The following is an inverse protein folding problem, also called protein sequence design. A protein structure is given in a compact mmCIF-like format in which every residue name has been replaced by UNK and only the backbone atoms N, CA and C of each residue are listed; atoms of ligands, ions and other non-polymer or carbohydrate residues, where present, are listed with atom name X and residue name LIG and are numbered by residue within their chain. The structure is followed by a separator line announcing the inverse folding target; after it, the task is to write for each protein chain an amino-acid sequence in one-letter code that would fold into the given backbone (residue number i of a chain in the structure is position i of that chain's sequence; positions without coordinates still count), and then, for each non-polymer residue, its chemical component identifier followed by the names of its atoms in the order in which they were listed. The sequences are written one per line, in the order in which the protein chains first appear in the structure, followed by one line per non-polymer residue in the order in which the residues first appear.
data_IF_339787121923
#
_entry.id   IF_339787121923
#
_cell.length_a   1.000
_cell.length_b   1.000
_cell.length_c   1.000
_cell.angle_alpha   90.00
_cell.angle_beta   90.00
_cell.angle_gamma   90.00
#
_symmetry.space_group_name_H-M   'P 1'
#
loop_
_entity.id
_entity.type
_entity.pdbx_description
1 polymer ?
#
# COMPACT_ATOMS: atom_id res chain seq x y z
N UNK A 1 -5.72 -9.47 6.61
CA UNK A 1 -5.64 -10.03 5.52
C UNK A 1 -6.55 -11.66 4.61
N UNK A 2 -6.96 -12.46 6.08
CA UNK A 2 -8.14 -13.80 5.85
C UNK A 2 -9.14 -13.54 5.04
N UNK A 3 -9.62 -12.15 4.90
CA UNK A 3 -11.18 -11.70 4.44
C UNK A 3 -10.50 -11.71 2.76
N UNK A 4 -9.37 -11.36 2.54
CA UNK A 4 -8.93 -10.90 0.95
C UNK A 4 -8.40 -11.81 0.20
N UNK A 5 -7.95 -12.97 0.84
CA UNK A 5 -6.84 -14.39 0.93
C UNK A 5 -7.49 -15.28 -0.50
N UNK A 6 -9.31 -15.28 0.03
CA UNK A 6 -9.70 -16.05 -1.24
C UNK A 6 -10.66 -15.62 -2.57
N UNK A 7 -10.69 -14.52 -2.19
CA UNK A 7 -11.64 -13.76 -3.20
C UNK A 7 -10.97 -12.86 -4.17
N UNK A 8 -9.60 -12.85 -4.24
CA UNK A 8 -9.27 -11.97 -4.93
C UNK A 8 -7.51 -12.52 -5.61
N UNK A 9 -7.01 -13.27 -6.15
CA UNK A 9 -6.19 -13.30 -6.57
C UNK A 9 -5.18 -11.92 -6.55
N UNK A 10 -5.88 -11.38 -7.85
CA UNK A 10 -4.90 -9.83 -8.69
C UNK A 10 -4.72 -9.05 -7.47
N UNK A 11 -5.26 -8.86 -6.03
CA UNK A 11 -5.39 -8.09 -5.33
C UNK A 11 -3.95 -8.29 -4.07
N UNK A 12 -3.81 -9.52 -4.01
CA UNK A 12 -2.63 -10.19 -3.03
C UNK A 12 -1.60 -10.48 -4.13
N UNK A 13 -1.97 -10.41 -5.65
CA UNK A 13 -0.67 -10.52 -6.24
C UNK A 13 -0.18 -8.84 -6.23
N UNK A 14 -0.87 -7.91 -6.29
CA UNK A 14 -0.30 -6.40 -6.70
C UNK A 14 0.41 -6.28 -5.28
N UNK A 15 0.01 -6.96 -3.78
CA UNK A 15 0.30 -6.29 -2.59
C UNK A 15 2.27 -6.87 -2.30
N UNK A 16 1.79 -8.27 -3.13
CA UNK A 16 3.54 -9.07 -3.16
C UNK A 16 4.10 -8.52 -4.46
N UNK A 17 3.52 -8.03 -5.36
CA UNK A 17 4.90 -7.02 -6.25
C UNK A 17 5.69 -5.93 -5.49
N UNK A 18 4.31 -5.36 -5.15
CA UNK A 18 4.51 -3.47 -4.42
C UNK A 18 5.15 -4.27 -3.43
N UNK A 19 5.35 -4.59 -2.50
CA UNK A 19 6.51 -5.07 -1.27
C UNK A 19 7.81 -5.33 -2.24
N UNK A 20 7.83 -6.20 -2.74
CA UNK A 20 8.62 -6.49 -3.72
C UNK A 20 9.93 -5.84 -4.20
N UNK A 21 9.04 -4.70 -5.41
CA UNK A 21 9.63 -3.62 -5.80
C UNK A 21 9.78 -2.30 -4.73
N UNK A 22 9.17 -2.06 -3.96
CA UNK A 22 9.76 -1.54 -2.68
C UNK A 22 11.11 -2.15 -1.82
N UNK A 23 11.24 -3.40 -1.43
CA UNK A 23 12.00 -3.77 -1.13
C UNK A 23 13.45 -3.64 -2.02
N UNK A 24 13.50 -3.81 -3.14
CA UNK A 24 14.41 -3.63 -4.05
C UNK A 24 14.82 -1.93 -4.23
N UNK A 25 14.07 -0.98 -3.74
CA UNK A 25 13.88 0.69 -3.98
C UNK A 25 15.02 0.89 -2.86
N UNK A 26 14.42 0.73 -1.17
CA UNK A 26 14.43 0.96 -0.14
C UNK A 26 16.56 0.31 0.13
N UNK A 27 16.22 -0.95 -0.61
CA UNK A 27 17.53 -1.48 -0.26
C UNK A 27 18.69 -0.70 -1.32
N UNK A 28 18.51 0.14 -2.53
CA UNK A 28 19.00 0.64 -3.38
C UNK A 28 19.60 2.16 -2.89
N UNK A 29 18.74 2.82 -2.14
CA UNK A 29 18.65 3.84 -1.28
C UNK A 29 19.25 3.77 0.12
N UNK A 30 19.18 2.50 0.98
CA UNK A 30 19.86 2.26 2.41
C UNK A 30 21.11 2.20 2.31
N UNK A 31 22.19 2.56 1.06
CA UNK A 31 23.47 1.68 1.23
C UNK A 31 24.19 2.26 2.47
N UNK A 32 24.69 2.43 3.35
CA UNK A 32 25.56 2.90 4.46
C UNK A 32 25.78 1.21 5.05
N UNK A 33 25.46 0.47 4.90
CA UNK A 33 25.93 -0.69 5.62
C UNK A 33 25.77 -2.22 4.35
N UNK A 34 26.60 -2.27 3.65
CA UNK A 34 27.18 -3.62 2.78
C UNK A 34 26.16 -4.64 2.27
N UNK A 35 24.80 -4.38 2.19
CA UNK A 35 24.03 -6.00 0.96
C UNK A 35 23.47 -4.56 0.28
N UNK A 36 24.69 -4.64 -1.01
CA UNK A 36 23.87 -3.87 -2.47
C UNK A 36 23.24 -5.00 -3.20
N UNK A 37 21.86 -5.42 -2.51
CA UNK A 37 20.99 -6.16 -3.27
C UNK A 37 19.87 -5.65 -4.33
N UNK A 38 19.78 -4.22 -4.41
CA UNK A 38 18.54 -3.79 -5.46
C UNK A 38 19.33 -2.96 -6.41
N UNK A 39 19.05 -3.38 -7.40
CA UNK A 39 19.14 -2.70 -8.82
C UNK A 39 18.22 -2.02 -9.04
N UNK A 40 18.06 -0.88 -9.35
CA UNK A 40 16.82 0.34 -9.21
C UNK A 40 16.28 -0.52 -10.96
N UNK A 41 16.78 -0.53 -11.78
CA UNK A 41 15.65 -1.56 -13.22
C UNK A 41 15.44 -2.74 -13.12
N UNK A 42 15.84 -3.11 -11.35
CA UNK A 42 14.63 -4.56 -10.97
C UNK A 42 13.79 -4.08 -9.95
N UNK A 43 13.56 -2.80 -9.77
CA UNK A 43 12.40 -1.73 -8.75
C UNK A 43 11.28 -1.91 -10.26
N UNK A 44 11.91 -1.30 -11.00
CA UNK A 44 10.97 -0.66 -12.01
C UNK A 44 10.37 -1.51 -12.89
N UNK A 45 10.89 -2.99 -13.20
CA UNK A 45 10.75 -4.25 -13.79
C UNK A 45 9.79 -5.06 -13.48
N UNK A 46 9.71 -4.97 -11.69
CA UNK A 46 8.58 -5.25 -11.03
C UNK A 46 7.77 -4.21 -10.99
N UNK A 47 8.12 -2.86 -10.95
CA UNK A 47 6.58 -2.13 -11.02
C UNK A 47 5.65 -2.00 -12.32
N UNK A 48 6.44 -2.28 -13.30
CA UNK A 48 5.67 -2.19 -14.56
C UNK A 48 4.95 -3.35 -14.62
N UNK A 49 5.47 -4.89 -14.25
CA UNK A 49 4.39 -6.09 -13.86
C UNK A 49 3.49 -5.55 -12.99
N UNK A 50 3.72 -4.58 -12.27
CA UNK A 50 2.28 -4.51 -11.02
C UNK A 50 1.25 -3.80 -12.34
N UNK A 51 1.96 -2.49 -12.95
CA UNK A 51 0.72 -1.92 -14.10
C UNK A 51 0.47 -2.75 -15.00
N UNK A 52 0.91 -3.77 -15.55
CA UNK A 52 -0.05 -4.86 -16.03
C UNK A 52 -0.73 -5.65 -16.00
N UNK A 53 -0.51 -6.23 -14.70
CA UNK A 53 -1.35 -6.91 -13.52
C UNK A 53 -3.07 -6.31 -13.48
N UNK A 54 -2.07 -4.72 -13.06
CA UNK A 54 -3.54 -4.09 -12.06
C UNK A 54 -2.69 -2.64 -12.78
N UNK A 55 -3.61 -1.73 -13.67
CA UNK A 55 -3.30 -0.28 -13.84
C UNK A 55 -3.60 0.62 -12.58
N UNK A 56 -4.52 0.63 -12.23
CA UNK A 56 -4.28 1.31 -11.05
C UNK A 56 -3.07 1.21 -9.58
N UNK A 57 -2.47 0.25 -9.83
CA UNK A 57 -1.18 0.38 -9.34
C UNK A 57 -0.25 1.42 -9.71
N UNK A 58 -0.78 1.98 -10.75
CA UNK A 58 0.28 3.22 -11.60
C UNK A 58 0.27 4.24 -10.53
N UNK A 59 -0.89 4.29 -9.50
CA UNK A 59 -0.93 5.49 -8.67
C UNK A 59 0.23 5.42 -7.85
N UNK A 60 0.50 4.26 -7.32
CA UNK A 60 1.50 3.81 -6.08
C UNK A 60 2.92 4.48 -6.59
N UNK A 61 3.15 3.91 -7.72
CA UNK A 61 4.48 3.92 -8.56
C UNK A 61 4.62 5.72 -9.29
N UNK A 62 3.66 6.18 -9.37
CA UNK A 62 3.85 7.49 -9.34
C UNK A 62 4.49 8.03 -8.33
N UNK A 63 3.84 7.86 -7.52
CA UNK A 63 4.29 8.84 -6.34
C UNK A 63 5.68 8.52 -5.97
N UNK A 64 6.26 6.88 -6.47
CA UNK A 64 7.85 6.98 -5.94
C UNK A 64 8.95 7.63 -7.14
N UNK A 65 7.87 7.20 -8.65
CA UNK A 65 8.79 8.15 -9.71
C UNK A 65 9.14 10.01 -9.33
N UNK A 66 7.43 10.42 -8.62
CA UNK A 66 7.87 11.67 -8.90
C UNK A 66 8.78 12.20 -7.76
N UNK A 67 8.83 11.32 -6.32
CA UNK A 67 9.76 11.25 -5.59
C UNK A 67 11.84 11.14 -5.78
N UNK A 68 11.80 9.93 -6.81
CA UNK A 68 12.78 10.04 -7.22
C UNK A 68 13.48 10.99 -8.60
N UNK A 69 12.62 11.51 -9.26
CA UNK A 69 12.47 12.73 -10.28
C UNK A 69 12.80 14.00 -9.14
N UNK A 70 12.13 14.33 -8.42
CA UNK A 70 12.56 15.55 -7.16
C UNK A 70 13.90 15.04 -6.89
N UNK A 71 14.74 13.92 -6.66
CA UNK A 71 15.62 13.65 -5.52
C UNK A 71 17.14 12.90 -6.59
N UNK A 72 16.80 13.18 -7.99
CA UNK A 72 17.77 13.06 -8.84
C UNK A 72 18.60 14.00 -10.01
N UNK A 73 20.04 13.89 -9.64
CA UNK A 73 20.74 14.96 -10.02
C UNK A 73 20.30 14.95 -11.76
N UNK A 74 20.37 14.09 -12.31
CA UNK A 74 20.12 13.96 -13.41
C UNK A 74 18.93 13.53 -14.28
N UNK A 75 17.31 14.76 -14.45
CA UNK A 75 16.42 14.41 -14.21
C UNK A 75 16.11 14.11 -15.47
N UNK A 76 16.70 14.39 -16.36
CA UNK A 76 16.12 14.98 -18.02
C UNK A 76 16.62 13.07 -18.51
N UNK A 77 17.88 12.40 -18.09
CA UNK A 77 18.29 11.04 -18.11
C UNK A 77 17.38 10.03 -17.70
N UNK A 78 16.94 10.21 -16.20
CA UNK A 78 16.25 9.25 -15.92
C UNK A 78 14.66 9.01 -16.29
N UNK A 79 13.94 10.60 -17.01
CA UNK A 79 12.90 10.34 -17.76
C UNK A 79 12.86 9.79 -18.95
N UNK A 80 13.73 9.96 -19.70
CA UNK A 80 14.39 9.37 -21.10
C UNK A 80 14.43 8.52 -21.17
N UNK A 81 15.34 7.86 -20.62
CA UNK A 81 16.37 6.74 -20.87
C UNK A 81 16.38 5.57 -19.65
N UNK A 82 14.96 5.41 -19.24
CA UNK A 82 14.71 4.66 -17.87
C UNK A 82 13.19 5.04 -17.64
N UNK A 83 12.37 5.94 -17.62
CA UNK A 83 10.79 5.80 -17.41
C UNK A 83 10.29 5.63 -18.58
N UNK A 84 10.48 6.49 -19.70
CA UNK A 84 10.04 6.33 -20.83
C UNK A 84 10.12 5.16 -21.53
N UNK A 85 11.02 4.55 -22.03
CA UNK A 85 11.18 3.12 -22.68
C UNK A 85 10.13 1.94 -21.58
N UNK A 86 10.01 1.92 -20.59
CA UNK A 86 9.80 1.45 -19.48
C UNK A 86 8.03 1.33 -19.44
N UNK A 87 7.46 2.91 -19.38
CA UNK A 87 6.27 2.99 -19.85
C UNK A 87 5.44 2.85 -21.10
N UNK A 88 6.53 3.07 -21.77
CA UNK A 88 5.91 2.62 -23.54
C UNK A 88 6.06 0.82 -23.92
N UNK A 89 6.67 0.83 -23.16
CA UNK A 89 6.50 -1.15 -22.91
C UNK A 89 5.11 -1.42 -22.02
N UNK A 90 5.27 -0.94 -21.06
CA UNK A 90 4.15 -1.08 -20.23
C UNK A 90 2.86 -1.27 -20.71
N UNK A 91 2.55 0.28 -21.68
CA UNK A 91 1.27 0.59 -22.31
C UNK A 91 1.35 -0.12 -23.65
N UNK A 92 2.40 -0.39 -24.63
CA UNK A 92 2.23 -1.54 -25.46
C UNK A 92 1.44 -2.99 -24.74
N UNK A 93 2.63 -3.55 -23.94
CA UNK A 93 1.91 -4.67 -23.77
C UNK A 93 0.59 -4.79 -23.30
N UNK A 94 -0.25 -3.80 -22.52
CA UNK A 94 -1.46 -3.83 -22.17
C UNK A 94 -2.15 -3.60 -23.27
N UNK A 95 -1.90 -2.70 -24.08
CA UNK A 95 -2.93 -2.95 -25.24
C UNK A 95 -2.48 -3.98 -26.40
N UNK A 96 -1.90 -4.79 -25.96
CA UNK A 96 -1.54 -5.91 -26.97
C UNK A 96 -2.40 -6.94 -26.10
N UNK A 97 -2.31 -7.40 -24.79
CA UNK A 97 -3.42 -8.14 -23.72
C UNK A 97 -4.86 -7.52 -24.38
N UNK A 98 -4.72 -6.23 -24.15
CA UNK A 98 -6.65 -5.93 -23.92
C UNK A 98 -7.39 -6.61 -25.34
N UNK A 99 -6.39 -6.26 -26.66
CA UNK A 99 -6.73 -6.26 -28.18
C UNK A 99 -6.88 -7.93 -27.93
N UNK A 100 -5.87 -8.45 -27.71
CA UNK A 100 -6.06 -10.32 -27.75
C UNK A 100 -7.28 -11.07 -26.53
N UNK A 101 -7.38 -10.51 -26.09
CA UNK A 101 -8.36 -10.52 -24.93
C UNK A 101 -10.19 -9.93 -25.33
N UNK A 102 -10.09 -8.97 -25.61
CA UNK A 102 -11.64 -8.20 -26.34
C UNK A 102 -11.37 -8.36 -27.54
N UNK A 103 -10.85 -8.82 -28.57
CA UNK A 103 -10.87 -8.87 -29.23
C UNK A 103 -10.81 -7.40 -30.27
N UNK A 104 -10.83 -6.61 -30.34
CA UNK A 104 -11.06 -5.29 -30.59
C UNK A 104 -9.99 -4.29 -30.10
N UNK A 105 -9.59 -3.28 -30.91
CA UNK A 105 -9.13 -2.13 -30.38
C UNK A 105 -9.61 -0.99 -28.85
N UNK A 106 -9.59 -1.83 -27.89
CA UNK A 106 -9.62 -1.26 -26.36
C UNK A 106 -8.90 -0.84 -25.54
N UNK A 107 -9.04 0.25 -24.78
CA UNK A 107 -8.24 0.58 -24.28
C UNK A 107 -8.31 0.62 -22.55
N UNK A 108 -8.49 -1.05 -22.03
CA UNK A 108 -9.44 -0.82 -20.73
C UNK A 108 -9.49 0.20 -19.68
N UNK A 109 -8.21 0.51 -19.34
CA UNK A 109 -7.66 1.65 -18.27
C UNK A 109 -8.25 2.83 -18.47
N UNK A 110 -8.70 3.45 -19.76
CA UNK A 110 -9.38 4.36 -20.39
C UNK A 110 -10.81 4.32 -20.35
N UNK A 111 -10.69 2.87 -20.36
CA UNK A 111 -12.57 2.77 -20.41
C UNK A 111 -12.97 2.74 -18.64
N UNK A 112 -12.17 2.15 -18.03
CA UNK A 112 -11.97 2.31 -16.61
C UNK A 112 -12.13 3.47 -15.62
N UNK A 113 -11.35 4.13 -16.76
CA UNK A 113 -11.21 6.12 -16.00
C UNK A 113 -12.79 6.61 -16.50
N UNK A 114 -13.16 6.56 -17.68
CA UNK A 114 -14.35 6.87 -18.55
C UNK A 114 -15.43 6.74 -17.51
N UNK A 115 -15.59 5.24 -17.10
CA UNK A 115 -16.35 4.82 -16.26
C UNK A 115 -16.64 5.01 -14.73
N UNK A 116 -16.09 5.51 -14.43
CA UNK A 116 -15.72 5.91 -12.92
C UNK A 116 -15.09 7.27 -12.34
N UNK A 117 -15.01 8.20 -13.25
CA UNK A 117 -14.49 9.61 -13.10
C UNK A 117 -15.88 10.29 -13.82
N UNK A 118 -16.24 10.06 -15.29
CA UNK A 118 -16.80 10.52 -16.34
C UNK A 118 -18.11 10.21 -16.29
N UNK A 119 -18.52 9.27 -16.46
CA UNK A 119 -19.64 8.70 -15.99
C UNK A 119 -20.34 8.06 -14.73
N UNK A 120 -21.32 8.87 -14.16
CA UNK A 120 -22.01 8.59 -12.91
C UNK A 120 -22.41 6.78 -12.87
N UNK A 121 -21.41 6.21 -13.55
CA UNK A 121 -21.68 4.31 -13.33
C UNK A 121 -21.34 3.74 -12.26
N UNK A 122 -20.38 4.66 -11.13
CA UNK A 122 -20.00 4.60 -9.87
C UNK A 122 -21.01 4.95 -9.21
N UNK A 123 -21.90 5.75 -9.33
CA UNK A 123 -22.97 6.13 -8.40
C UNK A 123 -23.89 4.94 -8.23
N UNK A 124 -24.01 4.05 -9.21
CA UNK A 124 -25.13 2.70 -9.14
C UNK A 124 -24.99 1.70 -7.88
N UNK A 125 -23.21 1.72 -7.38
CA UNK A 125 -22.88 1.03 -6.64
C UNK A 125 -22.69 1.55 -5.03
N UNK A 126 -23.02 3.01 -4.89
CA UNK A 126 -23.26 3.89 -3.60
C UNK A 126 -22.31 4.72 -3.44
N UNK A 127 -22.24 5.74 -3.12
CA UNK A 127 -20.88 6.75 -3.02
C UNK A 127 -20.77 7.11 -1.71
N UNK A 128 -19.59 7.16 -1.44
CA UNK A 128 -19.08 6.89 -0.37
C UNK A 128 -18.43 8.78 -0.13
N UNK A 129 -19.00 9.19 0.98
CA UNK A 129 -18.21 10.72 1.12
C UNK A 129 -16.61 10.49 1.15
N UNK A 130 -15.79 12.00 0.28
CA UNK A 130 -14.38 12.00 0.00
C UNK A 130 -13.30 11.43 0.98
N UNK A 131 -14.20 11.66 2.41
CA UNK A 131 -13.08 11.26 3.58
C UNK A 131 -13.22 9.69 4.34
N UNK A 132 -13.84 9.10 3.61
CA UNK A 132 -14.36 7.83 3.78
C UNK A 132 -13.13 6.90 3.98
N UNK A 133 -11.92 6.88 3.45
CA UNK A 133 -10.77 6.06 3.14
C UNK A 133 -10.13 6.93 4.49
N UNK A 134 -9.97 7.96 5.04
CA UNK A 134 -8.92 8.33 6.19
C UNK A 134 -9.87 7.84 7.49
N UNK A 135 -11.48 7.88 7.33
CA UNK A 135 -12.22 8.01 8.78
C UNK A 135 -12.79 6.58 9.07
N UNK A 136 -12.58 6.01 7.66
CA UNK A 136 -13.38 4.88 8.33
C UNK A 136 -13.05 3.22 7.72
N UNK A 137 -12.68 3.67 6.36
CA UNK A 137 -12.08 2.38 5.58
C UNK A 137 -10.61 2.37 5.73
N UNK A 138 -9.83 2.90 5.34
CA UNK A 138 -8.23 2.35 6.06
C UNK A 138 -8.41 2.27 7.84
N UNK A 139 -8.88 2.80 8.52
CA UNK A 139 -9.06 2.63 10.11
C UNK A 139 -9.50 1.32 9.77
N UNK A 140 -11.11 0.86 9.88
CA UNK A 140 -11.55 -0.34 10.04
C UNK A 140 -10.29 -1.41 9.25
N UNK A 141 -9.79 -1.40 8.22
CA UNK A 141 -8.28 -2.16 7.90
C UNK A 141 -8.01 -3.07 8.50
N UNK A 142 -7.10 -2.07 9.17
CA UNK A 142 -6.28 -1.96 10.53
C UNK A 142 -6.51 -2.44 11.60
N UNK A 143 -7.67 -2.36 11.76
CA UNK A 143 -8.46 -2.31 13.13
C UNK A 143 -7.83 -2.24 14.86
N UNK A 144 -7.68 -3.73 15.38
CA UNK A 144 -6.65 -3.19 17.08
C UNK A 144 -5.30 -2.88 16.03
N UNK A 145 -4.63 -3.01 15.10
CA UNK A 145 -3.30 -2.29 14.52
C UNK A 145 -3.02 -0.96 14.60
N UNK A 146 -4.50 -0.30 14.30
CA UNK A 146 -4.82 1.66 14.11
C UNK A 146 -3.42 2.38 14.92
N UNK A 147 -4.03 2.24 16.46
CA UNK A 147 -2.99 3.35 17.41
C UNK A 147 -1.81 2.60 17.09
N UNK A 148 -1.40 1.32 16.39
CA UNK A 148 -0.10 0.84 17.21
C UNK A 148 0.54 1.46 15.36
N UNK A 149 0.15 1.80 14.60
CA UNK A 149 1.07 2.20 12.79
C UNK A 149 0.55 3.51 13.42
N UNK A 150 -0.35 4.04 13.86
CA UNK A 150 -0.09 5.56 13.73
C UNK A 150 1.06 6.13 14.59
N UNK A 151 0.97 5.68 15.69
CA UNK A 151 2.48 6.11 16.29
C UNK A 151 4.00 5.76 15.77
N UNK A 152 3.93 4.28 15.38
CA UNK A 152 5.01 3.98 14.51
C UNK A 152 4.95 5.13 13.07
N UNK A 153 4.02 5.68 12.74
CA UNK A 153 4.40 6.67 11.63
C UNK A 153 4.77 7.87 12.15
N UNK A 154 4.75 8.15 13.11
CA UNK A 154 5.02 9.45 14.06
C UNK A 154 6.64 9.69 14.68
N UNK A 155 6.92 8.15 14.80
CA UNK A 155 8.06 7.98 15.27
C UNK A 155 9.26 7.43 14.89
N UNK A 156 9.16 6.92 13.32
CA UNK A 156 9.94 6.06 12.15
C UNK A 156 10.68 7.41 11.50
N UNK A 157 10.25 8.71 11.50
CA UNK A 157 9.95 9.49 10.72
C UNK A 157 10.50 9.22 9.22
N UNK A 158 9.53 8.36 8.94
CA UNK A 158 10.09 7.61 7.23
C UNK A 158 8.77 8.48 6.34
N UNK A 159 9.16 9.35 6.02
CA UNK A 159 8.11 10.48 5.16
C UNK A 159 7.83 9.69 4.15
N UNK A 160 8.42 9.17 3.25
CA UNK A 160 8.87 8.49 1.64
C UNK A 160 7.56 7.29 2.07
N UNK A 161 7.65 6.30 3.14
CA UNK A 161 6.29 5.26 3.22
C UNK A 161 4.97 5.96 3.77
N UNK A 162 5.29 6.87 4.77
CA UNK A 162 4.28 7.41 5.54
C UNK A 162 3.19 8.61 4.22
N UNK A 163 4.05 9.10 3.48
CA UNK A 163 3.79 9.70 2.10
C UNK A 163 3.47 9.17 1.16
N UNK A 164 3.19 7.52 0.77
CA UNK A 164 3.17 6.54 -0.07
C UNK A 164 1.90 6.64 0.19
N UNK A 165 1.85 5.87 1.60
CA UNK A 165 0.03 6.05 2.20
C UNK A 165 -1.00 7.05 2.17
N UNK A 166 -0.59 7.94 2.43
CA UNK A 166 -1.51 9.24 2.35
C UNK A 166 -1.77 9.54 0.92
N UNK A 167 -0.69 9.34 0.16
CA UNK A 167 -0.89 9.58 -1.48
C UNK A 167 -2.05 8.31 -2.03
N UNK A 168 -1.48 7.24 -1.76
CA UNK A 168 -2.78 6.35 -2.44
C UNK A 168 -4.38 6.60 -1.88
N UNK A 169 -4.02 6.99 -0.08
CA UNK A 169 -5.62 6.96 0.22
C UNK A 169 -6.19 8.35 -0.77
N UNK A 170 -5.38 9.47 -0.65
CA UNK A 170 -5.46 10.94 -1.19
C UNK A 170 -6.20 10.64 -2.47
N UNK A 171 -5.55 9.88 -3.54
CA UNK A 171 -6.03 9.92 -5.20
C UNK A 171 -6.92 8.72 -5.20
N UNK A 172 -6.88 7.62 -4.53
CA UNK A 172 -8.52 7.09 -4.05
C UNK A 172 -9.42 7.81 -3.44
N UNK A 173 -9.48 8.82 -2.73
CA UNK A 173 -10.83 9.24 -2.32
C UNK A 173 -11.44 10.11 -3.09
N UNK A 174 -10.57 10.62 -3.82
CA UNK A 174 -11.20 11.27 -4.89
C UNK A 174 -12.27 10.79 -6.02
N UNK A 175 -11.79 9.14 -6.32
CA UNK A 175 -13.13 8.45 -6.76
C UNK A 175 -14.42 8.33 -5.95
N UNK A 176 -15.19 8.53 -7.03
CA UNK A 176 -16.48 8.37 -6.82
C UNK A 176 -17.06 6.68 -5.57
N UNK A 177 -16.86 5.71 -6.49
CA UNK A 177 -17.15 4.78 -5.91
C UNK A 177 -15.79 3.81 -4.80
N UNK A 178 -16.11 3.36 -3.50
CA UNK A 178 -14.89 3.47 -2.69
C UNK A 178 -14.84 1.86 -2.62
N UNK A 179 -13.95 1.00 -2.30
CA UNK A 179 -13.75 -0.24 -1.75
C UNK A 179 -12.66 -0.35 -1.18
N UNK A 180 -12.55 -1.40 -0.11
CA UNK A 180 -11.38 -1.77 0.31
C UNK A 180 -10.47 -1.91 0.14
N UNK A 181 -10.99 -3.05 -1.30
CA UNK A 181 -9.93 -3.78 -2.20
C UNK A 181 -8.86 -2.80 -2.52
N UNK A 182 -9.27 -1.38 -3.38
CA UNK A 182 -7.98 -0.40 -3.87
C UNK A 182 -6.98 -0.11 -3.33
N UNK A 183 -7.09 -0.37 -1.41
CA UNK A 183 -6.11 0.11 -0.23
C UNK A 183 -5.85 -0.96 0.00
N UNK A 184 -5.71 -2.27 -0.46
CA UNK A 184 -5.43 -3.25 0.50
C UNK A 184 -3.64 -3.44 0.21
N UNK A 185 -3.32 -2.88 -0.85
CA UNK A 185 -1.85 -2.59 -0.76
C UNK A 185 -1.23 -1.96 -0.27
N UNK A 186 -1.95 -0.95 0.32
CA UNK A 186 -1.26 0.09 1.56
C UNK A 186 -1.11 -0.93 2.65
N UNK A 187 -2.21 -2.04 2.67
CA UNK A 187 -1.93 -2.84 4.45
C UNK A 187 -0.70 -2.98 5.22
N UNK A 188 0.18 -3.78 4.45
CA UNK A 188 1.44 -4.54 4.72
C UNK A 188 1.82 -3.30 4.64
N UNK A 189 2.57 -2.35 4.91
CA UNK A 189 3.06 -1.11 4.55
C UNK A 189 2.64 -0.15 6.03
N UNK A 190 1.17 0.30 6.38
CA UNK A 190 0.76 0.22 7.86
C UNK A 190 1.02 -0.60 8.54
N UNK A 191 1.12 -1.96 8.85
CA UNK A 191 1.26 -2.91 9.72
C UNK A 191 3.10 -3.29 10.10
N UNK A 192 3.72 -2.68 8.74
CA UNK A 192 5.30 -2.34 9.05
C UNK A 192 5.15 -1.35 10.12
N UNK A 193 5.19 -0.11 9.81
CA UNK A 193 4.87 1.05 11.19
C UNK A 193 4.27 0.41 12.34
N UNK A 194 3.40 -0.52 12.86
CA UNK A 194 3.13 -1.19 14.16
C UNK A 194 4.59 -1.83 14.79
N UNK A 195 4.65 -2.97 13.53
CA UNK A 195 6.00 -3.77 13.69
C UNK A 195 6.87 -3.04 14.14
N UNK A 196 6.94 -1.49 13.92
CA UNK A 196 8.18 -0.88 13.99
C UNK A 196 8.30 -0.21 15.53
N UNK A 197 7.11 0.02 15.91
CA UNK A 197 6.56 0.66 17.02
C UNK A 197 6.77 -0.54 18.24
N UNK A 198 6.00 -1.03 18.26
CA UNK A 198 6.02 -2.75 18.57
C UNK A 198 7.67 -3.23 19.31
N UNK A 199 8.63 -2.52 18.52
CA UNK A 199 9.68 -3.39 18.75
C UNK A 199 10.51 -2.09 18.94
N UNK A 200 10.08 -1.38 19.10
CA UNK A 200 11.20 0.06 19.66
C UNK A 200 10.36 0.02 21.25
N UNK A 201 9.13 0.00 21.26
CA UNK A 201 8.63 -0.08 22.55
C UNK A 201 9.14 -1.30 23.62
N UNK A 202 9.52 -2.61 22.81
CA UNK A 202 10.32 -3.52 23.37
C UNK A 202 11.89 -3.33 24.01
N UNK A 203 12.67 -2.63 23.20
CA UNK A 203 14.02 -2.10 23.36
C UNK A 203 14.67 -0.84 24.68
N UNK A 204 13.07 -0.45 25.09
CA UNK A 204 13.19 1.13 25.75
C UNK A 204 13.80 0.32 27.69
N UNK A 205 13.64 -0.74 27.46
CA UNK A 205 14.41 -1.20 29.09
C UNK A 205 15.92 -0.78 29.46
N UNK A 206 16.97 0.04 28.42
CA UNK A 206 18.00 0.34 28.81
C UNK A 206 18.55 1.55 27.98
N UNK A 207 18.65 2.58 28.81
CA UNK A 207 19.80 3.63 28.23
C UNK A 207 18.64 4.83 28.02
N UNK A 208 18.20 5.99 29.28
CA UNK A 208 18.59 7.11 29.01
C UNK A 208 18.10 8.39 28.40
N UNK A 209 17.10 8.96 29.24
CA UNK A 209 17.31 10.38 30.10
C UNK A 209 17.26 11.31 28.77
N UNK A 210 17.05 11.44 27.65
CA UNK A 210 17.28 12.63 26.98
C UNK A 210 16.25 13.35 26.16
N UNK A 211 14.95 11.90 25.78
CA UNK A 211 13.82 12.35 25.01
C UNK A 211 12.45 12.75 25.84
N UNK A 212 12.90 13.74 26.83
CA UNK A 212 11.32 14.43 27.51
C UNK A 212 10.75 15.38 27.54
N UNK A 213 10.71 15.36 25.82
CA UNK A 213 9.93 16.58 25.32
C UNK A 213 8.15 16.67 24.09
N UNK A 214 8.73 15.05 23.92
CA UNK A 214 7.03 14.45 23.19
C UNK A 214 6.63 13.50 23.68
N UNK A 215 6.85 13.40 25.24
CA UNK A 215 6.21 12.89 26.04
C UNK A 215 4.82 12.83 26.87
N UNK A 216 3.76 13.99 25.84
CA UNK A 216 2.34 14.42 26.53
C UNK A 216 1.39 13.25 25.95
N UNK A 217 1.72 11.98 25.34
CA UNK A 217 0.78 11.01 24.93
C UNK A 217 1.78 9.67 25.57
N UNK A 218 1.86 10.00 27.57
CA UNK A 218 2.03 8.58 27.70
C UNK A 218 0.93 7.71 28.39
N UNK A 219 0.15 6.78 27.40
CA UNK A 219 -0.25 6.06 27.58
C UNK A 219 0.72 4.84 28.39
N UNK A 220 0.35 4.97 29.40
CA UNK A 220 0.82 3.49 30.10
C UNK A 220 0.82 2.36 29.38
N UNK A 221 1.98 2.22 28.55
CA UNK A 221 2.22 1.06 27.93
C UNK A 221 2.16 -0.72 28.73
N UNK A 222 1.03 -1.58 28.44
CA UNK A 222 1.60 -2.55 29.34
C UNK A 222 2.68 -3.16 28.62
N UNK A 223 3.44 -4.29 29.35
CA UNK A 223 4.38 -4.92 28.88
C UNK A 223 4.27 -5.68 27.36
N UNK A 224 4.84 -5.73 26.26
CA UNK A 224 4.84 -6.08 24.97
C UNK A 224 4.16 -7.49 25.49
N UNK A 225 4.77 -8.44 26.12
CA UNK A 225 3.38 -9.58 26.24
C UNK A 225 1.67 -9.07 26.21
N UNK A 226 1.33 -8.60 27.14
CA UNK A 226 -0.03 -8.10 26.87
C UNK A 226 -0.60 -7.21 25.67
N UNK A 227 0.06 -6.14 25.17
CA UNK A 227 0.04 -5.84 23.80
C UNK A 227 0.07 -6.61 22.71
N UNK A 228 0.92 -7.70 22.62
CA UNK A 228 1.07 -9.02 21.82
C UNK A 228 -0.42 -9.67 22.11
N UNK A 229 -0.61 -9.89 23.20
CA UNK A 229 -1.65 -11.17 24.10
C UNK A 229 -3.12 -10.61 23.23
N UNK A 230 -2.90 -9.34 23.60
CA UNK A 230 -4.13 -8.74 23.26
C UNK A 230 -4.90 -8.41 22.17
N UNK A 231 -3.93 -7.91 20.97
CA UNK A 231 -4.13 -8.59 19.16
C UNK A 231 -3.95 -9.53 18.74
N UNK A 232 -3.47 -10.60 19.64
CA UNK A 232 -3.94 -12.09 18.93
C UNK A 232 -5.41 -12.26 19.66
N UNK A 233 -5.79 -12.12 20.53
CA UNK A 233 -6.98 -12.26 21.38
C UNK A 233 -8.01 -11.43 20.60
N UNK A 234 -7.89 -10.42 20.02
CA UNK A 234 -8.87 -9.91 18.90
C UNK A 234 -9.18 -10.33 17.91
N UNK A 235 -7.74 -10.72 16.95
CA UNK A 235 -7.90 -10.84 15.46
C UNK A 235 -7.84 -12.15 15.43
N UNK A 236 -7.33 -13.18 16.27
CA UNK A 236 -7.47 -14.69 15.90
C UNK A 236 -9.82 -14.88 16.35
N UNK A 237 -9.93 -14.41 17.16
CA UNK A 237 -11.83 -14.93 16.34
C UNK A 237 -12.10 -14.36 15.61
N UNK A 238 -11.74 -12.99 15.34
CA UNK A 238 -12.29 -12.47 13.89
C UNK A 238 -11.58 -13.00 12.53
N UNK A 239 -10.19 -13.76 12.71
CA UNK A 239 -9.98 -14.43 11.27
C UNK A 239 -10.39 -15.92 11.16
N UNK A 240 -10.74 -16.04 12.32
CA UNK A 240 -11.73 -17.62 12.33
C UNK A 240 -13.39 -17.73 12.16
N UNK A 241 -13.71 -16.51 12.22
CA UNK A 241 -15.53 -16.35 11.97
C UNK A 241 -15.23 -15.99 10.74
N UNK A 242 -14.40 -15.11 10.02
CA UNK A 242 -13.98 -15.01 8.61
C UNK A 242 -13.76 -15.99 7.73
N UNK A 243 -13.11 -16.79 8.19
CA UNK A 243 -12.78 -17.81 7.55
C UNK A 243 -13.65 -19.01 7.35
N UNK A 244 -14.21 -19.49 8.46
CA UNK A 244 -15.54 -20.27 9.06
C UNK A 244 -16.94 -19.77 8.49
N UNK A 245 -17.40 -18.67 9.02
CA UNK A 245 -18.54 -18.17 9.07
C UNK A 245 -18.92 -18.01 7.73
N UNK A 246 -18.50 -16.90 7.65
CA UNK A 246 -18.27 -15.83 6.17
C UNK A 246 -18.26 -16.33 4.72
N UNK A 247 -17.53 -17.38 4.90
CA UNK A 247 -16.81 -18.38 3.78
C UNK A 247 -17.80 -19.27 3.26
N UNK A 248 -18.95 -19.85 4.65
CA UNK A 248 -19.62 -20.76 4.54
C UNK A 248 -21.09 -20.58 3.84
N UNK A 249 -21.34 -19.03 4.12
CA UNK A 249 -22.82 -18.34 4.11
C UNK A 249 -22.78 -17.76 2.53
N UNK A 250 -21.58 -17.12 1.85
CA UNK A 250 -21.88 -16.82 0.29
C UNK A 250 -21.37 -18.27 -1.03
N UNK A 251 -21.17 -19.74 -0.09
CA UNK A 251 -21.31 -21.18 -0.78
C UNK A 251 -22.86 -21.59 -0.82
N UNK A 252 -23.76 -21.08 0.31
CA UNK A 252 -25.19 -21.67 -0.21
C UNK A 252 -26.34 -21.07 -0.71
#
# INVERSE_FOLDING_TARGET
MFFCITRTLSNSLETVLASVSLFYWLSHKGSSRGVQAGSRKMALSVAALACIVRPTSAITWLYLGILEFIQAYDRFKFLFLEVVPIGILVIILSCWLDWWMYGSWVFAPLNFLKFNLLSSGGDYYGTHKWHWYFSQGFPAMLFTFLPFSLIGIFHSKEWRLSGLIAWVLGVYSILGHKEFRFVLSMLPFALMFSGYFLANVSGDQSHDHKQKRLSFFCIRCPSRKYLVLFLIATNVPMALYMSLVHQVSDSS
#
